data_IF_011623824770
#
_entry.id   IF_011623824770
#
_cell.length_a   1.000
_cell.length_b   1.000
_cell.length_c   1.000
_cell.angle_alpha   90.00
_cell.angle_beta   90.00
_cell.angle_gamma   90.00
#
_symmetry.space_group_name_H-M   'P 1'
#
loop_
_entity.id
_entity.type
_entity.pdbx_description
1 polymer ?
#
# COMPACT_ATOMS: atom_id res chain seq x y z
N UNK A 1 4.23 -15.30 10.02
CA UNK A 1 4.20 -13.75 9.74
C UNK A 1 4.02 -13.17 8.47
N UNK A 2 3.38 -12.01 9.18
CA UNK A 2 2.75 -11.17 8.07
C UNK A 2 3.47 -10.90 6.76
N UNK A 3 2.65 -11.06 5.54
CA UNK A 3 3.03 -10.32 4.29
C UNK A 3 2.02 -8.79 3.70
N UNK A 4 3.26 -8.19 3.67
CA UNK A 4 3.04 -7.02 2.94
C UNK A 4 3.20 -6.59 1.41
N UNK A 5 2.12 -6.02 0.74
CA UNK A 5 2.16 -5.92 -1.05
C UNK A 5 3.03 -4.73 -0.87
N UNK A 6 3.64 -4.34 -1.99
CA UNK A 6 3.85 -3.15 -2.39
C UNK A 6 3.86 -3.19 -3.95
N UNK A 7 2.65 -2.02 -3.85
CA UNK A 7 2.86 -1.41 -5.26
C UNK A 7 3.35 -0.29 -5.97
N UNK A 8 4.78 -0.65 -6.29
CA UNK A 8 5.72 0.80 -6.25
C UNK A 8 6.86 0.70 -6.91
N UNK A 9 6.93 1.18 -8.06
CA UNK A 9 8.11 1.12 -8.88
C UNK A 9 9.02 2.18 -8.84
N UNK A 10 8.92 3.18 -8.32
CA UNK A 10 9.98 4.00 -7.75
C UNK A 10 11.29 3.09 -6.59
N UNK A 11 12.12 2.82 -7.54
CA UNK A 11 13.46 1.91 -6.25
C UNK A 11 13.51 2.91 -5.17
N UNK A 12 13.55 4.04 -5.22
CA UNK A 12 14.43 4.67 -3.71
C UNK A 12 13.26 4.17 -2.86
N UNK A 13 11.75 4.97 -3.18
CA UNK A 13 10.59 4.73 -2.22
C UNK A 13 10.40 3.34 -1.48
N UNK A 14 10.66 2.08 -2.22
CA UNK A 14 10.51 0.53 -2.41
C UNK A 14 11.43 0.75 -1.94
N UNK A 15 12.78 0.70 -2.30
CA UNK A 15 14.03 0.08 -0.86
C UNK A 15 13.62 0.23 0.45
N UNK A 16 13.16 1.50 0.67
CA UNK A 16 12.93 2.58 2.08
C UNK A 16 11.54 1.85 2.60
N UNK A 17 10.86 1.01 2.19
CA UNK A 17 9.60 0.76 2.61
C UNK A 17 10.04 -0.52 3.09
N UNK A 18 10.61 -0.81 1.94
CA UNK A 18 11.05 -2.49 2.13
C UNK A 18 11.89 -2.81 3.89
N UNK A 19 12.72 -1.81 3.38
CA UNK A 19 13.32 -1.88 5.19
C UNK A 19 12.76 -1.83 6.29
N UNK A 20 12.09 -0.93 5.91
CA UNK A 20 11.25 -0.55 7.47
C UNK A 20 10.29 -1.80 7.82
N UNK A 21 9.54 -2.40 6.84
CA UNK A 21 8.79 -3.38 6.91
C UNK A 21 9.41 -4.90 7.43
N UNK A 22 10.78 -5.04 7.09
CA UNK A 22 11.87 -6.04 7.41
C UNK A 22 12.22 -5.87 9.02
N UNK A 23 12.87 -4.63 9.28
CA UNK A 23 13.09 -3.91 10.50
C UNK A 23 11.63 -4.34 11.32
N UNK A 24 10.16 -4.29 10.94
CA UNK A 24 9.50 -4.65 11.93
C UNK A 24 8.80 -6.04 11.90
N UNK A 25 9.41 -6.97 11.40
CA UNK A 25 9.25 -8.13 11.41
C UNK A 25 8.22 -8.88 9.79
N UNK A 26 8.05 -8.03 9.40
CA UNK A 26 7.42 -8.16 8.36
C UNK A 26 7.93 -8.90 6.56
N UNK A 27 7.24 -9.71 5.94
CA UNK A 27 7.91 -10.22 5.08
C UNK A 27 7.38 -9.02 3.93
N UNK A 28 7.77 -8.79 3.15
CA UNK A 28 7.89 -7.81 1.91
C UNK A 28 7.49 -8.17 0.16
N UNK A 29 6.36 -8.13 -0.53
CA UNK A 29 6.39 -8.89 -1.41
C UNK A 29 6.33 -7.36 -2.80
N UNK A 30 6.87 -7.43 -3.62
CA UNK A 30 6.70 -6.26 -4.62
C UNK A 30 5.64 -6.76 -5.60
N UNK A 31 4.75 -6.04 -6.09
CA UNK A 31 3.81 -6.26 -7.32
C UNK A 31 3.38 -5.29 -8.16
N UNK A 32 3.05 -5.98 -9.25
CA UNK A 32 2.29 -4.99 -10.30
C UNK A 32 1.47 -5.07 -11.34
N UNK A 33 1.23 -4.42 -12.32
CA UNK A 33 -0.23 -4.37 -12.71
C UNK A 33 -0.16 -6.03 -13.60
N UNK A 34 0.59 -6.40 -13.76
CA UNK A 34 0.89 -8.10 -13.99
C UNK A 34 0.91 -9.04 -13.20
N UNK A 35 0.90 -8.72 -12.15
CA UNK A 35 0.36 -9.85 -10.36
C UNK A 35 -0.36 -10.47 -10.60
N UNK A 36 -1.07 -11.81 -10.78
CA UNK A 36 -2.53 -12.13 -10.64
C UNK A 36 -2.73 -12.22 -9.31
N UNK A 37 -3.93 -11.17 -9.23
CA UNK A 37 -4.47 -11.15 -7.76
C UNK A 37 -4.60 -12.61 -6.48
N UNK A 38 -4.77 -13.70 -7.73
CA UNK A 38 -5.17 -14.94 -7.01
C UNK A 38 -3.67 -15.73 -6.45
N UNK A 39 -2.70 -14.91 -6.85
CA UNK A 39 -1.47 -15.49 -6.80
C UNK A 39 -0.92 -15.09 -5.04
N UNK A 40 -2.17 -14.37 -4.76
CA UNK A 40 -1.26 -13.36 -2.89
C UNK A 40 -1.35 -14.52 -2.17
N UNK A 41 -0.55 -14.89 -1.33
CA UNK A 41 -0.66 -15.66 -0.19
C UNK A 41 -1.98 -15.30 0.82
N UNK A 42 -2.26 -16.20 1.47
CA UNK A 42 -3.10 -15.72 2.79
C UNK A 42 -2.26 -15.12 3.77
N UNK A 43 -1.11 -14.95 3.66
CA UNK A 43 -0.50 -14.08 5.09
C UNK A 43 -0.45 -12.64 4.57
N UNK A 44 -0.57 -12.27 3.52
CA UNK A 44 -1.49 -11.17 3.20
C UNK A 44 -1.99 -10.27 3.70
N UNK A 45 -1.61 -8.98 4.33
CA UNK A 45 -2.81 -8.22 5.15
C UNK A 45 -2.43 -6.95 4.57
N UNK A 46 -2.06 -6.71 4.32
CA UNK A 46 -1.85 -4.79 4.21
C UNK A 46 -0.88 -4.65 2.58
N UNK A 47 -1.41 -3.75 2.00
CA UNK A 47 -1.09 -3.32 0.75
C UNK A 47 -0.86 -1.59 0.74
N UNK A 48 0.47 -1.35 0.22
CA UNK A 48 1.11 -0.15 -0.29
C UNK A 48 1.15 0.34 -1.55
N UNK A 49 0.20 1.41 -1.89
CA UNK A 49 0.10 1.83 -2.92
C UNK A 49 0.73 3.09 -3.55
N UNK A 50 1.20 2.62 -4.57
CA UNK A 50 2.00 4.34 -4.79
C UNK A 50 0.78 5.16 -6.19
N UNK A 51 0.02 5.66 -5.66
CA UNK A 51 -1.39 5.97 -6.39
C UNK A 51 -0.26 7.41 -7.45
N UNK A 52 0.77 8.16 -7.43
CA UNK A 52 1.29 8.07 -8.54
C UNK A 52 2.02 7.89 -9.49
N UNK A 53 1.70 6.29 -9.78
CA UNK A 53 2.18 5.69 -10.30
C UNK A 53 1.21 5.47 -11.52
N UNK A 54 0.96 5.59 -12.79
CA UNK A 54 -0.27 5.56 -13.43
C UNK A 54 -0.75 4.58 -13.59
N UNK A 55 0.02 3.06 -13.72
CA UNK A 55 -0.38 2.13 -13.62
C UNK A 55 -1.32 1.74 -12.21
N UNK A 56 -1.01 2.33 -11.66
CA UNK A 56 -1.71 1.76 -9.73
C UNK A 56 -2.87 2.89 -9.54
N UNK A 57 -3.03 3.91 -10.50
CA UNK A 57 -3.92 5.07 -9.83
C UNK A 57 -5.16 4.72 -10.13
N UNK A 58 -5.77 3.87 -9.61
CA UNK A 58 -7.57 3.32 -10.17
C UNK A 58 -7.77 3.26 -8.87
N UNK A 59 -8.96 3.36 -8.99
CA UNK A 59 -9.72 3.04 -7.41
C UNK A 59 -10.09 1.30 -7.82
N UNK A 60 -9.86 0.95 -9.03
CA UNK A 60 -10.52 -0.54 -8.91
C UNK A 60 -9.74 -1.45 -8.27
N UNK A 61 -8.16 -0.64 -8.49
CA UNK A 61 -6.92 -2.00 -7.91
C UNK A 61 -7.28 -1.63 -6.00
N UNK A 62 -7.68 -0.45 -6.14
CA UNK A 62 -7.76 -0.22 -4.40
C UNK A 62 -9.17 -1.22 -3.67
N UNK A 63 -10.18 -1.12 -4.62
CA UNK A 63 -11.43 -2.03 -4.21
C UNK A 63 -11.42 -3.21 -4.60
N UNK A 64 -10.29 -3.59 -5.56
CA UNK A 64 -10.52 -5.21 -5.16
C UNK A 64 -9.04 -5.46 -4.13
N UNK A 65 -8.38 -4.69 -4.33
CA UNK A 65 -7.49 -5.27 -2.88
C UNK A 65 -8.11 -5.31 -1.53
N UNK A 66 -9.41 -4.43 -1.01
CA UNK A 66 -10.07 -3.99 0.14
C UNK A 66 -11.46 -5.51 0.00
N UNK A 67 -11.66 -6.16 -1.00
CA UNK A 67 -12.53 -7.22 -1.29
C UNK A 67 -11.79 -8.17 -0.95
N UNK A 68 -10.46 -8.52 -1.33
CA UNK A 68 -10.13 -9.61 -0.89
C UNK A 68 -9.21 -9.75 1.13
N UNK A 69 -9.63 -8.87 1.28
CA UNK A 69 -9.67 -8.84 2.92
C UNK A 69 -8.36 -7.36 3.42
N UNK A 70 -7.76 -6.76 2.43
CA UNK A 70 -6.57 -6.55 3.09
C UNK A 70 -6.70 -4.73 3.36
N UNK A 71 -6.03 -4.75 4.31
CA UNK A 71 -6.04 -2.99 4.55
C UNK A 71 -4.91 -2.71 3.48
N UNK A 72 -5.54 -1.09 3.39
CA UNK A 72 -4.41 -0.53 1.84
C UNK A 72 -4.50 0.91 2.25
N UNK A 73 -3.06 1.32 2.30
CA UNK A 73 -2.24 2.55 2.18
C UNK A 73 -2.18 3.13 1.08
N UNK A 74 -2.73 3.99 0.68
CA UNK A 74 -2.16 4.45 -0.48
C UNK A 74 -1.72 6.05 -0.25
N UNK A 75 -0.49 6.69 -0.98
CA UNK A 75 0.35 7.70 -1.18
C UNK A 75 0.86 7.98 -2.26
N UNK A 76 1.07 9.39 -2.54
CA UNK A 76 0.68 10.04 -3.70
C UNK A 76 1.44 11.84 -3.35
N UNK A 77 2.29 12.22 -3.61
CA UNK A 77 3.11 13.41 -3.52
C UNK A 77 2.44 14.55 -2.78
N UNK A 78 1.26 14.59 -3.66
CA UNK A 78 0.37 15.77 -3.10
C UNK A 78 -1.42 15.46 -3.30
N UNK A 79 -1.87 15.79 -2.04
CA UNK A 79 -3.14 15.02 -1.61
C UNK A 79 -4.04 16.33 -1.59
N UNK A 80 -5.41 16.04 -2.58
CA UNK A 80 -6.21 17.08 -2.94
C UNK A 80 -7.72 16.08 -2.42
N UNK A 81 -8.43 16.98 -1.96
CA UNK A 81 -9.80 16.58 -1.45
C UNK A 81 -10.45 15.59 -2.42
N UNK A 82 -10.73 16.04 -3.79
CA UNK A 82 -11.12 15.29 -5.20
C UNK A 82 -10.18 13.42 -5.17
N UNK A 83 -9.04 13.53 -5.10
CA UNK A 83 -8.59 12.68 -4.53
C UNK A 83 -8.60 11.64 -3.57
N UNK A 84 -8.85 12.36 -2.59
CA UNK A 84 -9.04 11.27 -1.02
C UNK A 84 -10.05 11.43 -1.25
N UNK A 85 -11.30 12.18 -1.36
CA UNK A 85 -12.99 11.10 -1.64
C UNK A 85 -12.98 10.50 -2.16
N UNK A 86 -12.62 9.51 -3.47
CA UNK A 86 -12.10 8.90 -4.26
C UNK A 86 -11.73 7.62 -3.93
N UNK A 87 -10.73 8.03 -3.55
CA UNK A 87 -9.84 6.83 -2.61
C UNK A 87 -10.78 6.21 -1.37
N UNK A 88 -11.02 7.22 -0.18
CA UNK A 88 -11.96 6.74 0.67
C UNK A 88 -13.48 5.74 0.59
N UNK A 89 -14.18 6.76 -0.79
CA UNK A 89 -15.19 6.00 -1.54
C UNK A 89 -14.65 4.44 -1.87
N UNK A 90 -13.03 4.09 -2.52
CA UNK A 90 -12.78 2.81 -2.70
C UNK A 90 -12.56 2.08 -1.48
N UNK A 91 -12.70 2.20 -0.24
CA UNK A 91 -12.15 1.65 0.73
C UNK A 91 -10.78 1.83 1.32
N UNK A 92 -9.85 3.20 0.63
CA UNK A 92 -8.75 2.71 1.05
C UNK A 92 -8.63 3.49 2.69
N UNK A 93 -7.86 2.97 3.73
CA UNK A 93 -7.44 2.43 4.70
C UNK A 93 -6.90 3.88 5.46
N UNK A 94 -5.63 4.15 4.81
CA UNK A 94 -5.16 5.87 5.16
C UNK A 94 -4.65 6.01 3.93
N UNK A 95 -4.34 7.44 3.59
CA UNK A 95 -4.21 8.27 2.74
C UNK A 95 -3.07 9.44 3.18
N UNK A 96 -1.78 9.25 2.83
CA UNK A 96 -0.65 9.61 3.19
C UNK A 96 0.19 10.12 2.08
N UNK A 97 0.82 11.65 2.56
CA UNK A 97 1.38 12.05 1.22
C UNK A 97 3.08 11.34 1.50
N UNK A 98 3.86 11.18 -0.04
CA UNK A 98 4.90 10.38 0.09
C UNK A 98 5.91 10.76 0.86
N UNK A 99 6.19 12.55 0.96
CA UNK A 99 7.04 12.91 2.12
C UNK A 99 6.70 12.14 3.53
N UNK A 100 5.68 12.05 3.78
CA UNK A 100 5.63 11.46 5.44
C UNK A 100 5.27 9.73 5.48
N UNK A 101 5.51 8.90 4.52
CA UNK A 101 5.26 7.51 4.24
C UNK A 101 5.87 6.88 5.44
N UNK A 102 7.31 6.95 4.84
CA UNK A 102 8.47 6.05 5.67
C UNK A 102 8.69 6.78 6.76
N UNK A 103 8.38 7.74 7.55
CA UNK A 103 8.20 8.25 8.92
C UNK A 103 6.98 7.44 9.37
N UNK A 104 5.95 7.40 9.30
CA UNK A 104 4.88 6.81 10.01
C UNK A 104 4.61 5.50 9.59
N UNK A 105 5.32 4.41 8.74
CA UNK A 105 5.03 3.21 8.61
C UNK A 105 5.35 2.42 9.45
N UNK A 106 6.20 2.44 10.73
CA UNK A 106 6.12 1.82 11.72
C UNK A 106 5.05 1.90 12.68
N UNK A 107 4.53 2.95 12.92
CA UNK A 107 3.10 3.10 13.67
C UNK A 107 2.01 2.21 13.00
N UNK A 108 1.72 2.93 11.52
CA UNK A 108 0.99 2.20 10.75
C UNK A 108 0.84 0.88 10.75
N UNK A 109 2.24 0.20 11.10
CA UNK A 109 2.03 -1.19 11.24
C UNK A 109 1.55 -1.97 11.73
N UNK A 110 1.85 -1.09 13.34
CA UNK A 110 1.37 -1.54 14.63
C UNK A 110 -0.30 -1.56 14.76
N UNK A 111 -0.90 -0.32 13.74
CA UNK A 111 -2.23 0.23 13.96
C UNK A 111 -3.03 -1.08 12.99
N UNK A 112 -2.30 -1.15 11.70
CA UNK A 112 -3.00 -1.96 11.15
C UNK A 112 -3.09 -3.01 11.18
N UNK A 113 -2.10 -4.15 11.55
CA UNK A 113 -1.74 -5.73 11.80
C UNK A 113 -1.96 -5.85 13.08
N UNK A 114 -2.31 -5.33 14.26
CA UNK A 114 -2.44 -6.05 15.35
C UNK A 114 -3.59 -6.88 15.07
#
# INVERSE_FOLDING_TARGET
>A
MSEILLFVKDFELGSRLSSVCVDKGKNVKFSDENTDPDSFSELVKLAVVDMDEAVFSSVGLISELKRRGLKVIGTMAQINNREQSKLRAAGCDVIIPRSSLIKNMPNMLDELLT
#
